data_IF_375106698977
#
_entry.id   IF_375106698977
#
_cell.length_a   1.000
_cell.length_b   1.000
_cell.length_c   1.000
_cell.angle_alpha   90.00
_cell.angle_beta   90.00
_cell.angle_gamma   90.00
#
_symmetry.space_group_name_H-M   'P 1'
#
loop_
_entity.id
_entity.type
_entity.pdbx_description
1 polymer ?
#
# COMPACT_ATOMS: atom_id res chain seq x y z
N UNK A 1 55.79 -3.46 4.13
CA UNK A 1 55.61 -4.32 3.76
C UNK A 1 54.30 -4.83 3.07
N UNK A 2 53.03 -4.45 3.68
CA UNK A 2 51.75 -4.74 3.20
C UNK A 2 51.65 -3.91 1.61
N UNK A 3 52.29 -2.92 1.57
CA UNK A 3 52.12 -1.96 0.29
C UNK A 3 52.95 -2.63 -0.86
N UNK A 4 54.42 -3.05 -0.55
CA UNK A 4 55.02 -4.25 -1.53
C UNK A 4 54.12 -5.17 -2.03
N UNK A 5 53.34 -6.08 -1.33
CA UNK A 5 52.70 -7.02 -1.67
C UNK A 5 51.36 -6.91 -2.61
N UNK A 6 50.71 -5.82 -2.70
CA UNK A 6 49.24 -5.44 -3.36
C UNK A 6 50.07 -5.15 -4.37
N UNK A 7 51.43 -4.56 -4.84
CA UNK A 7 51.41 -4.59 -5.76
C UNK A 7 52.24 -5.62 -6.72
N UNK A 8 52.86 -6.42 -6.22
CA UNK A 8 53.34 -7.84 -6.50
C UNK A 8 52.21 -8.38 -7.00
N UNK A 9 51.15 -9.12 -6.53
CA UNK A 9 49.92 -9.21 -7.34
C UNK A 9 49.45 -9.08 -8.32
N UNK A 10 48.95 -7.46 -8.09
CA UNK A 10 48.52 -6.66 -8.97
C UNK A 10 49.49 -7.12 -10.95
N UNK A 11 50.63 -6.62 -10.44
CA UNK A 11 51.80 -7.21 -11.27
C UNK A 11 51.50 -8.42 -11.98
N UNK A 12 51.30 -9.33 -11.45
CA UNK A 12 51.26 -10.74 -11.82
C UNK A 12 50.09 -11.08 -12.31
N UNK A 13 48.80 -10.45 -12.19
CA UNK A 13 47.37 -10.56 -12.68
C UNK A 13 47.79 -9.82 -14.17
N UNK A 14 47.75 -8.52 -14.18
CA UNK A 14 48.24 -7.76 -15.45
C UNK A 14 48.79 -8.61 -16.74
N UNK A 15 50.25 -8.58 -16.38
CA UNK A 15 51.44 -9.57 -16.46
C UNK A 15 50.78 -11.01 -17.14
N UNK A 16 49.99 -11.89 -16.25
CA UNK A 16 49.30 -12.92 -17.14
C UNK A 16 48.15 -12.76 -17.97
N UNK A 17 47.41 -11.71 -17.49
CA UNK A 17 46.27 -11.36 -18.48
C UNK A 17 46.89 -10.93 -19.89
N UNK A 18 48.07 -10.15 -19.87
CA UNK A 18 48.62 -9.56 -21.25
C UNK A 18 49.47 -10.94 -21.63
N UNK A 19 49.78 -11.88 -21.36
CA UNK A 19 50.45 -13.05 -22.08
C UNK A 19 49.35 -14.07 -22.76
N UNK A 20 48.02 -14.22 -21.53
CA UNK A 20 46.63 -15.10 -21.98
C UNK A 20 45.97 -14.00 -23.15
N UNK A 21 45.71 -12.83 -22.92
CA UNK A 21 45.03 -12.38 -24.49
C UNK A 21 45.84 -11.87 -25.27
N UNK A 22 47.17 -11.63 -25.62
CA UNK A 22 48.33 -12.03 -26.09
C UNK A 22 47.71 -13.39 -27.66
N UNK A 23 48.29 -14.11 -26.37
CA UNK A 23 47.57 -15.58 -26.51
C UNK A 23 45.93 -15.83 -27.80
N UNK A 24 45.30 -15.54 -26.61
CA UNK A 24 44.06 -15.16 -27.69
C UNK A 24 43.57 -14.66 -28.88
N UNK A 25 44.29 -13.21 -29.27
CA UNK A 25 44.80 -12.78 -29.78
C UNK A 25 45.20 -13.48 -30.96
N UNK A 26 46.20 -14.41 -30.85
CA UNK A 26 46.80 -14.92 -31.65
C UNK A 26 46.11 -16.33 -32.37
N UNK A 27 45.20 -16.89 -31.35
CA UNK A 27 44.40 -18.08 -31.82
C UNK A 27 43.28 -17.74 -32.43
N UNK A 28 43.09 -16.28 -32.64
CA UNK A 28 42.01 -15.45 -33.30
C UNK A 28 42.96 -15.10 -34.66
N UNK A 29 44.03 -15.13 -34.74
CA UNK A 29 44.46 -14.93 -35.87
C UNK A 29 44.86 -16.09 -36.74
N UNK A 30 45.18 -17.24 -36.21
CA UNK A 30 45.32 -18.47 -36.94
C UNK A 30 43.66 -18.95 -37.41
N UNK A 31 43.04 -18.82 -36.67
CA UNK A 31 41.44 -19.25 -36.90
C UNK A 31 40.79 -18.13 -38.17
N UNK A 32 41.02 -17.04 -38.59
CA UNK A 32 40.87 -16.25 -39.01
C UNK A 32 41.73 -16.50 -40.54
N UNK A 33 42.52 -16.73 -40.29
CA UNK A 33 44.14 -16.72 -41.27
C UNK A 33 43.70 -18.15 -41.89
N UNK A 34 43.42 -19.11 -41.42
CA UNK A 34 42.85 -20.88 -41.59
C UNK A 34 41.58 -20.82 -42.58
N UNK A 35 40.37 -19.63 -41.98
CA UNK A 35 39.34 -19.72 -42.88
C UNK A 35 39.80 -18.74 -44.05
N UNK A 36 40.72 -17.63 -43.82
CA UNK A 36 41.20 -17.12 -45.50
C UNK A 36 42.02 -18.26 -46.04
N UNK A 37 42.92 -18.84 -45.60
CA UNK A 37 43.93 -19.80 -46.31
C UNK A 37 43.12 -21.03 -47.15
N UNK A 38 41.76 -21.43 -46.55
CA UNK A 38 41.11 -22.01 -46.87
C UNK A 38 40.19 -21.62 -48.19
N UNK A 39 40.05 -20.37 -48.35
CA UNK A 39 39.56 -19.39 -49.27
C UNK A 39 40.54 -19.44 -50.71
N UNK A 40 41.64 -18.99 -49.85
CA UNK A 40 42.67 -18.83 -51.11
C UNK A 40 43.78 -19.65 -51.49
N UNK A 41 43.27 -20.82 -51.27
CA UNK A 41 44.22 -21.86 -52.16
C UNK A 41 44.04 -22.44 -53.19
N UNK A 42 44.00 -21.03 -53.93
CA UNK A 42 43.80 -20.58 -55.37
C UNK A 42 45.06 -19.94 -55.76
N UNK A 43 45.79 -19.35 -54.74
CA UNK A 43 46.96 -17.99 -55.40
C UNK A 43 47.91 -18.23 -54.51
N UNK A 44 49.19 -18.39 -55.33
CA UNK A 44 50.70 -18.78 -55.27
C UNK A 44 50.87 -18.07 -53.97
N UNK A 45 51.83 -18.74 -52.89
CA UNK A 45 52.77 -18.03 -52.34
C UNK A 45 53.71 -16.85 -51.86
N UNK A 46 53.21 -16.29 -50.50
CA UNK A 46 53.43 -15.52 -49.77
C UNK A 46 53.25 -15.31 -48.74
N UNK A 47 54.58 -16.02 -47.85
CA UNK A 47 54.51 -16.25 -46.11
C UNK A 47 54.72 -14.96 -45.59
N UNK A 48 55.55 -13.80 -46.18
CA UNK A 48 56.04 -12.80 -45.73
C UNK A 48 55.15 -11.87 -45.01
N UNK A 49 53.24 -12.03 -45.55
CA UNK A 49 52.94 -11.40 -44.39
C UNK A 49 52.22 -11.15 -42.92
N UNK A 50 52.72 -12.50 -42.80
CA UNK A 50 52.26 -13.00 -41.74
C UNK A 50 52.64 -12.42 -40.05
N UNK A 51 54.02 -11.72 -40.09
CA UNK A 51 54.68 -11.81 -38.89
C UNK A 51 54.07 -10.58 -38.48
N UNK A 52 53.81 -9.40 -39.60
CA UNK A 52 53.23 -8.05 -38.76
C UNK A 52 51.97 -7.90 -38.83
N UNK A 53 51.53 -8.54 -39.15
CA UNK A 53 50.01 -9.86 -38.95
C UNK A 53 50.00 -9.70 -37.72
N UNK A 54 50.94 -11.05 -36.79
CA UNK A 54 50.73 -11.49 -35.76
C UNK A 54 51.08 -10.83 -34.21
N UNK A 55 52.08 -9.61 -34.84
CA UNK A 55 52.66 -8.28 -33.80
C UNK A 55 51.27 -8.11 -33.35
N UNK A 56 50.38 -7.39 -34.25
CA UNK A 56 49.52 -6.26 -34.08
C UNK A 56 48.14 -7.04 -33.48
N UNK A 57 47.85 -8.67 -34.14
CA UNK A 57 47.19 -9.48 -33.74
C UNK A 57 47.24 -9.39 -32.03
N UNK A 58 48.27 -9.95 -31.30
CA UNK A 58 48.65 -10.43 -30.09
C UNK A 58 48.93 -8.54 -29.15
N UNK A 59 49.14 -8.19 -29.82
CA UNK A 59 48.85 -6.85 -29.01
C UNK A 59 47.22 -6.18 -29.15
N UNK A 60 46.16 -6.53 -30.07
CA UNK A 60 44.71 -6.63 -30.09
C UNK A 60 44.40 -7.04 -28.73
N UNK A 61 44.84 -8.27 -28.52
CA UNK A 61 44.11 -9.12 -28.20
C UNK A 61 44.44 -9.05 -26.25
N UNK A 62 45.62 -8.56 -26.23
CA UNK A 62 46.15 -8.13 -25.07
C UNK A 62 45.31 -6.61 -24.02
N UNK A 63 45.18 -5.54 -25.33
CA UNK A 63 44.44 -4.78 -25.28
C UNK A 63 43.36 -4.96 -24.50
N UNK A 64 42.69 -5.67 -25.61
CA UNK A 64 41.08 -6.10 -25.37
C UNK A 64 41.24 -6.78 -23.89
N UNK A 65 42.19 -7.85 -23.42
CA UNK A 65 41.97 -8.61 -22.45
C UNK A 65 42.20 -7.58 -21.20
N UNK A 66 42.77 -6.58 -21.45
CA UNK A 66 43.56 -5.88 -20.52
C UNK A 66 42.11 -5.04 -20.22
N UNK A 67 41.57 -4.24 -20.95
CA UNK A 67 40.01 -3.81 -20.93
C UNK A 67 38.81 -4.29 -20.40
N UNK A 68 38.91 -5.63 -20.61
CA UNK A 68 38.00 -6.62 -20.16
C UNK A 68 38.39 -6.53 -18.49
N UNK A 69 39.51 -7.08 -17.98
CA UNK A 69 39.62 -7.21 -17.21
C UNK A 69 39.63 -5.39 -15.77
N UNK A 70 39.53 -4.96 -16.31
CA UNK A 70 39.12 -3.58 -15.38
C UNK A 70 37.67 -3.57 -15.64
N UNK A 71 36.96 -3.52 -16.32
CA UNK A 71 35.34 -3.51 -16.63
C UNK A 71 34.95 -4.52 -15.40
N UNK A 72 35.56 -5.56 -15.45
CA UNK A 72 34.73 -7.00 -14.35
C UNK A 72 35.22 -6.35 -12.89
N UNK A 73 36.77 -5.72 -12.60
CA UNK A 73 36.74 -5.09 -11.45
C UNK A 73 36.10 -3.72 -11.40
N UNK A 74 35.93 -3.37 -12.06
CA UNK A 74 34.68 -2.59 -11.24
C UNK A 74 33.45 -2.41 -11.38
N UNK A 75 32.76 -3.62 -11.82
CA UNK A 75 31.46 -4.64 -11.31
C UNK A 75 31.78 -5.01 -9.94
N UNK A 76 32.54 -5.26 -9.68
CA UNK A 76 32.76 -6.06 -8.15
C UNK A 76 33.08 -7.45 -7.94
N UNK A 77 33.36 -8.14 -9.41
CA UNK A 77 33.58 -9.63 -9.81
C UNK A 77 34.84 -10.14 -9.08
N UNK A 78 35.92 -9.69 -9.26
CA UNK A 78 36.82 -9.77 -8.70
C UNK A 78 37.72 -9.37 -7.68
N UNK A 79 37.10 -9.72 -5.59
CA UNK A 79 38.17 -9.13 -4.61
C UNK A 79 38.98 -9.84 -4.16
N UNK A 80 39.11 -10.85 -4.75
CA UNK A 80 40.43 -11.78 -3.79
C UNK A 80 41.36 -12.46 -4.85
N UNK A 81 42.28 -12.26 -5.08
CA UNK A 81 43.23 -13.35 -6.05
C UNK A 81 44.30 -13.95 -5.12
N UNK A 82 44.06 -14.96 -4.20
CA UNK A 82 44.71 -15.63 -3.43
C UNK A 82 44.71 -17.16 -3.62
N UNK A 83 43.20 -17.92 -4.17
CA UNK A 83 43.08 -18.98 -4.81
C UNK A 83 43.73 -19.36 -5.76
N UNK A 84 43.78 -20.25 -6.45
CA UNK A 84 44.53 -21.03 -7.45
C UNK A 84 43.10 -20.89 -8.62
N UNK A 85 41.90 -21.41 -8.01
CA UNK A 85 40.62 -21.32 -9.10
C UNK A 85 40.62 -19.72 -9.48
N UNK A 86 40.78 -18.88 -8.66
CA UNK A 86 40.37 -17.86 -9.16
C UNK A 86 41.08 -16.98 -10.35
N UNK A 87 42.92 -17.57 -10.13
CA UNK A 87 43.75 -17.26 -11.05
C UNK A 87 43.42 -18.02 -11.97
N UNK A 88 42.89 -18.91 -12.56
CA UNK A 88 42.78 -20.22 -13.56
C UNK A 88 41.46 -19.48 -14.46
N UNK A 89 40.35 -18.96 -13.01
CA UNK A 89 39.23 -18.06 -13.89
C UNK A 89 39.80 -16.88 -14.78
N UNK A 90 40.33 -15.88 -14.26
CA UNK A 90 40.95 -14.92 -14.45
C UNK A 90 42.00 -15.13 -15.95
N UNK A 91 42.84 -16.14 -16.38
CA UNK A 91 43.73 -16.79 -16.95
C UNK A 91 42.14 -17.04 -18.19
N UNK A 92 41.32 -17.36 -17.78
CA UNK A 92 40.41 -18.15 -19.11
C UNK A 92 40.02 -17.32 -19.86
N UNK A 93 38.91 -16.11 -18.66
CA UNK A 93 38.57 -15.03 -19.37
C UNK A 93 39.65 -14.49 -19.78
N UNK A 94 40.90 -13.93 -19.70
CA UNK A 94 41.54 -12.98 -20.64
C UNK A 94 41.88 -13.84 -21.87
N UNK A 95 42.20 -15.12 -22.15
CA UNK A 95 41.74 -15.62 -23.48
C UNK A 95 40.40 -15.01 -24.28
N UNK A 96 39.75 -15.26 -23.55
CA UNK A 96 38.18 -15.30 -24.56
C UNK A 96 38.30 -14.07 -24.92
N UNK A 97 38.53 -12.73 -24.04
CA UNK A 97 38.46 -11.86 -24.18
C UNK A 97 38.97 -10.86 -25.40
N UNK A 98 40.51 -11.64 -25.29
CA UNK A 98 41.65 -11.68 -26.51
C UNK A 98 40.89 -11.92 -28.15
N UNK A 99 40.25 -12.84 -27.92
CA UNK A 99 39.79 -13.50 -28.82
C UNK A 99 38.51 -12.64 -29.58
N UNK A 100 37.73 -12.37 -28.56
CA UNK A 100 36.42 -11.74 -29.03
C UNK A 100 36.86 -10.21 -29.42
N UNK A 101 37.72 -9.46 -29.04
CA UNK A 101 38.10 -8.30 -29.39
C UNK A 101 38.52 -8.18 -30.84
N UNK A 102 39.29 -9.16 -30.97
CA UNK A 102 39.55 -9.29 -32.46
C UNK A 102 38.70 -9.58 -33.47
N UNK A 103 37.60 -10.44 -33.14
CA UNK A 103 36.24 -11.26 -33.98
C UNK A 103 35.33 -9.77 -34.58
N UNK A 104 35.25 -8.96 -33.61
CA UNK A 104 34.09 -7.85 -33.44
C UNK A 104 34.13 -6.31 -33.90
N UNK A 105 36.04 -6.06 -33.94
CA UNK A 105 36.37 -4.76 -34.11
C UNK A 105 36.44 -4.58 -35.95
N UNK A 106 36.82 -5.56 -36.62
CA UNK A 106 36.83 -5.13 -38.02
C UNK A 106 35.59 -5.26 -38.44
N UNK A 107 34.51 -5.96 -37.96
CA UNK A 107 33.29 -6.05 -38.26
C UNK A 107 32.04 -4.94 -38.28
N UNK A 108 32.93 -4.00 -36.92
CA UNK A 108 32.03 -2.75 -36.51
C UNK A 108 32.49 -1.37 -37.89
N UNK A 109 33.69 -1.48 -38.09
CA UNK A 109 34.50 -0.96 -39.09
C UNK A 109 34.05 -0.63 -40.25
N UNK A 110 34.05 -1.94 -41.13
CA UNK A 110 33.25 -1.89 -42.19
C UNK A 110 31.91 -1.48 -42.60
N UNK A 111 31.03 -1.91 -41.39
CA UNK A 111 30.02 -1.41 -41.91
C UNK A 111 29.31 0.12 -41.60
N UNK A 112 30.51 1.18 -40.63
CA UNK A 112 30.75 2.37 -40.41
C UNK A 112 30.95 3.12 -41.97
N UNK A 113 31.83 3.00 -42.63
CA UNK A 113 32.25 3.66 -43.90
C UNK A 113 30.89 3.55 -45.08
N UNK A 114 30.44 2.14 -45.28
CA UNK A 114 29.13 2.33 -46.16
C UNK A 114 28.15 2.55 -45.94
N UNK A 115 27.96 3.25 -44.31
CA UNK A 115 26.54 4.08 -43.52
C UNK A 115 26.92 5.21 -43.90
N UNK A 116 28.21 6.06 -43.94
CA UNK A 116 28.87 7.25 -43.97
C UNK A 116 28.18 7.79 -45.38
N UNK A 117 28.22 6.85 -46.49
CA UNK A 117 27.85 7.69 -48.31
C UNK A 117 26.55 7.80 -47.95
N UNK A 118 25.29 6.81 -47.04
CA UNK A 118 23.97 6.41 -47.35
C UNK A 118 23.60 7.47 -46.74
N UNK A 119 24.37 7.99 -45.55
CA UNK A 119 24.07 9.07 -44.34
C UNK A 119 23.58 10.48 -45.19
N UNK A 120 24.59 10.92 -46.19
CA UNK A 120 24.35 12.51 -46.65
C UNK A 120 22.97 12.66 -47.01
N UNK A 121 22.67 11.34 -47.99
CA UNK A 121 21.38 11.87 -48.65
C UNK A 121 19.78 11.34 -47.15
N UNK A 122 20.68 10.33 -46.53
CA UNK A 122 19.35 10.10 -45.23
C UNK A 122 18.97 11.23 -44.11
N UNK A 123 20.13 11.86 -43.74
CA UNK A 123 20.27 12.67 -42.93
C UNK A 123 19.59 13.55 -42.69
N UNK A 124 18.47 14.61 -43.83
CA UNK A 124 17.66 15.19 -44.07
C UNK A 124 16.12 14.03 -43.64
N UNK A 125 16.42 13.17 -43.72
CA UNK A 125 15.23 12.17 -43.53
C UNK A 125 15.53 11.26 -41.92
N UNK A 126 16.63 11.21 -40.92
CA UNK A 126 17.07 10.52 -39.80
C UNK A 126 17.05 11.52 -38.83
N UNK A 127 17.34 12.80 -38.84
CA UNK A 127 16.76 13.98 -38.06
C UNK A 127 15.35 14.07 -37.62
N UNK A 128 14.55 13.75 -38.47
CA UNK A 128 13.03 14.02 -37.74
C UNK A 128 13.10 12.47 -37.08
N UNK A 129 13.46 11.27 -37.84
CA UNK A 129 13.45 10.04 -37.04
C UNK A 129 13.96 9.72 -35.51
N UNK A 130 14.83 10.45 -35.80
CA UNK A 130 15.77 10.36 -33.90
C UNK A 130 15.46 11.15 -32.68
N UNK A 131 14.56 12.35 -33.58
CA UNK A 131 13.94 13.33 -32.59
C UNK A 131 12.41 12.46 -32.60
N UNK A 132 11.83 12.08 -33.63
CA UNK A 132 10.50 11.09 -32.90
C UNK A 132 11.05 10.01 -32.11
N UNK A 133 12.11 9.32 -32.06
CA UNK A 133 12.12 7.89 -31.39
C UNK A 133 12.89 8.73 -29.94
N UNK A 134 13.62 9.76 -29.98
CA UNK A 134 13.64 10.22 -28.36
C UNK A 134 12.74 11.05 -28.18
N UNK A 135 11.55 11.57 -28.53
CA UNK A 135 9.81 12.20 -28.01
C UNK A 135 9.44 11.16 -28.03
N UNK A 136 9.41 9.67 -28.23
CA UNK A 136 8.82 8.59 -28.06
C UNK A 136 9.20 7.85 -26.79
N UNK A 137 10.41 8.17 -26.20
CA UNK A 137 11.01 7.36 -25.29
C UNK A 137 10.84 8.59 -24.08
N UNK A 138 10.68 9.44 -24.24
CA UNK A 138 10.67 10.74 -23.32
C UNK A 138 9.18 10.51 -22.80
N UNK A 139 8.00 10.62 -23.89
CA UNK A 139 6.79 10.32 -23.72
C UNK A 139 6.60 8.97 -22.54
N UNK A 140 6.68 7.79 -23.10
CA UNK A 140 6.70 6.69 -22.66
C UNK A 140 7.24 6.74 -21.01
N UNK A 141 8.65 7.38 -21.12
CA UNK A 141 8.85 7.38 -20.01
C UNK A 141 8.29 8.71 -18.40
N UNK A 142 7.29 9.53 -19.48
CA UNK A 142 6.06 10.78 -18.96
C UNK A 142 5.35 9.74 -18.49
N UNK A 143 4.88 8.48 -19.22
CA UNK A 143 3.55 8.22 -19.02
C UNK A 143 3.89 7.23 -17.81
N UNK A 144 4.95 6.51 -17.92
CA UNK A 144 5.35 5.51 -16.69
C UNK A 144 5.86 5.75 -15.31
N UNK A 145 5.82 7.10 -15.36
CA UNK A 145 6.43 8.24 -14.35
C UNK A 145 4.56 8.63 -13.77
N UNK A 146 3.84 8.76 -15.16
CA UNK A 146 1.95 9.46 -14.33
C UNK A 146 1.81 8.01 -13.90
N UNK A 147 1.83 6.97 -14.54
CA UNK A 147 1.28 5.68 -13.99
C UNK A 147 1.56 5.19 -12.78
N UNK A 148 3.13 5.17 -12.07
CA UNK A 148 3.59 4.95 -11.13
C UNK A 148 2.66 5.99 -10.22
N UNK A 149 2.92 7.49 -10.25
CA UNK A 149 2.42 8.80 -9.35
C UNK A 149 0.74 8.28 -9.20
N UNK A 150 -0.28 8.17 -10.54
CA UNK A 150 -1.33 7.33 -10.30
C UNK A 150 -1.56 6.05 -9.19
N UNK A 151 -0.77 4.97 -9.51
CA UNK A 151 -0.80 3.81 -8.68
C UNK A 151 -0.20 3.79 -7.34
N UNK A 152 0.71 4.96 -6.81
CA UNK A 152 0.75 5.33 -5.92
C UNK A 152 -0.27 6.14 -5.13
N UNK A 153 -0.62 7.29 -5.49
CA UNK A 153 -2.33 7.66 -5.10
C UNK A 153 -3.32 6.54 -4.94
N UNK A 154 -3.48 5.80 -5.82
CA UNK A 154 -4.50 4.55 -5.46
C UNK A 154 -4.38 3.64 -4.28
N UNK A 155 -3.06 3.42 -3.89
CA UNK A 155 -2.35 2.78 -2.83
C UNK A 155 -2.63 3.67 -1.64
N UNK A 156 -2.35 5.12 -1.57
CA UNK A 156 -2.70 6.28 -0.47
C UNK A 156 -4.33 6.14 -0.23
N UNK A 157 -5.24 6.03 -1.49
CA UNK A 157 -6.48 5.87 -1.26
C UNK A 157 -6.89 4.67 -0.70
N UNK A 158 -6.40 3.48 -1.27
CA UNK A 158 -6.42 2.34 -0.20
C UNK A 158 -6.59 2.17 1.14
N UNK A 159 -5.40 2.41 1.36
CA UNK A 159 -5.14 2.35 2.70
C UNK A 159 -5.68 3.26 3.69
N UNK A 160 -6.11 4.39 2.96
CA UNK A 160 -7.25 4.97 3.48
C UNK A 160 -8.60 4.65 4.35
N UNK A 161 -9.38 4.23 2.71
CA UNK A 161 -10.40 3.55 3.08
C UNK A 161 -10.38 2.29 3.72
N UNK A 162 -9.40 1.85 4.11
CA UNK A 162 -9.22 0.46 4.40
C UNK A 162 -9.43 0.80 6.31
N UNK A 163 -8.51 1.92 6.64
CA UNK A 163 -8.68 2.53 7.89
C UNK A 163 -9.61 2.88 7.98
N UNK A 164 -10.33 3.57 7.84
CA UNK A 164 -11.95 4.28 7.53
C UNK A 164 -12.96 2.93 8.19
N UNK A 165 -12.92 1.80 6.94
CA UNK A 165 -13.74 0.88 7.05
C UNK A 165 -13.91 0.35 8.22
N UNK A 166 -12.41 -0.48 9.00
CA UNK A 166 -11.97 -1.05 10.02
C UNK A 166 -12.40 0.05 11.48
N UNK A 167 -12.11 1.06 11.56
CA UNK A 167 -13.08 1.88 12.18
C UNK A 167 -14.53 1.30 12.78
N UNK A 168 -15.36 1.50 11.43
CA UNK A 168 -16.31 1.64 11.18
C UNK A 168 -16.63 0.12 11.80
N UNK A 169 -16.05 -0.64 11.51
CA UNK A 169 -16.45 -1.93 11.70
C UNK A 169 -16.10 -2.31 13.53
N UNK A 170 -14.99 -1.84 14.28
CA UNK A 170 -14.78 -1.76 15.21
C UNK A 170 -15.86 -1.16 15.90
N UNK A 171 -16.66 -0.28 15.68
CA UNK A 171 -17.39 0.26 16.15
C UNK A 171 -18.72 -0.43 16.37
N UNK A 172 -19.17 -1.18 15.27
CA UNK A 172 -19.94 -1.65 15.02
C UNK A 172 -20.02 -2.95 16.07
N UNK A 173 -18.93 -3.81 16.31
CA UNK A 173 -18.69 -5.02 16.55
C UNK A 173 -18.66 -4.52 18.56
N UNK A 174 -18.18 -3.61 18.80
CA UNK A 174 -18.86 -2.99 20.00
C UNK A 174 -20.11 -2.63 20.65
N UNK A 175 -20.46 -2.03 19.15
CA UNK A 175 -22.34 -2.03 19.80
C UNK A 175 -22.78 -3.26 20.17
N UNK A 176 -22.54 -4.38 19.23
CA UNK A 176 -22.78 -5.90 19.30
C UNK A 176 -22.90 -6.59 20.62
N UNK A 177 -21.58 -6.72 20.83
CA UNK A 177 -20.97 -6.73 22.00
C UNK A 177 -21.45 -6.11 23.61
N UNK A 178 -21.82 -5.24 23.18
CA UNK A 178 -22.83 -3.84 24.50
C UNK A 178 -24.21 -4.64 24.55
N UNK A 179 -25.24 -5.20 23.76
CA UNK A 179 -26.09 -5.60 23.63
C UNK A 179 -25.94 -6.96 24.08
N UNK A 180 -25.21 -8.04 23.82
CA UNK A 180 -24.87 -9.07 24.44
C UNK A 180 -24.78 -8.96 25.94
N UNK A 181 -23.46 -8.09 26.08
CA UNK A 181 -23.35 -7.67 27.46
C UNK A 181 -24.92 -7.19 28.59
N UNK A 182 -25.67 -6.90 27.99
CA UNK A 182 -26.49 -6.91 28.64
C UNK A 182 -27.79 -8.13 29.37
N UNK A 183 -26.76 -9.14 28.69
CA UNK A 183 -27.94 -10.51 29.36
C UNK A 183 -27.48 -10.91 30.65
N UNK A 184 -28.00 -11.46 31.62
CA UNK A 184 -28.08 -11.44 33.07
C UNK A 184 -26.99 -12.70 33.35
N UNK A 185 -26.58 -13.46 32.62
CA UNK A 185 -25.26 -14.48 32.68
C UNK A 185 -24.14 -13.86 32.19
N UNK A 186 -23.38 -12.60 31.60
CA UNK A 186 -22.20 -11.95 31.51
C UNK A 186 -21.64 -11.41 32.55
N UNK A 187 -20.58 -11.81 32.38
CA UNK A 187 -19.24 -12.38 33.92
C UNK A 187 -19.11 -10.84 33.77
N UNK A 188 -18.78 -10.01 35.39
CA UNK A 188 -18.85 -9.01 36.27
C UNK A 188 -17.81 -8.13 34.99
N UNK A 189 -16.54 -8.55 34.72
CA UNK A 189 -15.12 -8.03 34.09
C UNK A 189 -15.54 -8.17 32.88
N UNK A 190 -16.33 -8.79 31.89
CA UNK A 190 -16.47 -8.83 30.65
C UNK A 190 -17.23 -7.02 30.29
N UNK A 191 -18.33 -7.37 30.90
CA UNK A 191 -19.15 -6.18 30.72
C UNK A 191 -18.86 -4.60 31.21
N UNK A 192 -17.82 -4.62 32.29
CA UNK A 192 -16.98 -3.96 32.91
C UNK A 192 -15.91 -3.19 31.56
N UNK A 193 -15.28 -3.94 30.92
CA UNK A 193 -14.25 -3.67 29.83
C UNK A 193 -14.76 -3.14 28.91
N UNK A 194 -16.17 -4.15 28.57
CA UNK A 194 -17.09 -3.08 27.45
C UNK A 194 -17.41 -1.68 27.66
N UNK A 195 -17.27 -1.76 29.23
CA UNK A 195 -18.43 -0.70 28.98
C UNK A 195 -16.91 0.85 29.40
N UNK A 196 -16.48 0.49 29.66
CA UNK A 196 -14.91 1.25 30.12
C UNK A 196 -14.72 2.00 28.40
N UNK A 197 -14.26 0.58 27.73
CA UNK A 197 -14.05 0.74 26.10
C UNK A 197 -15.08 2.00 25.10
N UNK A 198 -16.41 1.82 25.86
CA UNK A 198 -17.49 2.35 24.95
C UNK A 198 -17.42 3.84 25.35
N UNK A 199 -17.21 4.01 26.70
CA UNK A 199 -17.11 5.19 27.21
C UNK A 199 -16.13 5.91 26.54
N UNK A 200 -14.80 5.16 26.82
CA UNK A 200 -13.68 6.19 25.76
C UNK A 200 -14.01 6.45 24.35
N UNK A 201 -14.45 5.66 23.91
CA UNK A 201 -14.80 5.76 22.12
C UNK A 201 -16.21 7.44 22.80
N UNK A 202 -17.14 7.10 23.27
CA UNK A 202 -18.12 8.14 23.64
C UNK A 202 -17.49 9.72 23.44
N UNK A 203 -16.31 9.20 24.73
CA UNK A 203 -15.69 10.77 25.32
C UNK A 203 -14.50 11.63 23.79
N UNK A 204 -14.21 10.48 22.51
CA UNK A 204 -13.18 10.76 21.88
C UNK A 204 -13.67 11.39 20.26
N UNK A 205 -15.61 12.27 20.65
CA UNK A 205 -15.84 12.53 19.80
C UNK A 205 -16.53 11.84 18.38
N UNK A 206 -15.75 10.48 18.44
CA UNK A 206 -16.21 9.56 17.17
C UNK A 206 -16.97 8.62 17.42
N UNK A 207 -17.77 8.27 19.08
CA UNK A 207 -19.10 7.40 18.51
C UNK A 207 -20.22 7.84 18.44
N UNK A 208 -20.31 6.88 17.48
CA UNK A 208 -22.30 6.82 16.94
C UNK A 208 -22.68 6.95 18.12
N UNK A 209 -23.82 7.66 17.51
CA UNK A 209 -25.12 8.12 18.49
C UNK A 209 -25.70 6.63 19.30
N UNK A 210 -25.34 5.56 18.42
CA UNK A 210 -25.86 3.82 18.30
C UNK A 210 -25.22 3.56 19.78
N UNK A 211 -23.82 3.83 19.76
CA UNK A 211 -23.23 3.42 21.03
C UNK A 211 -23.32 4.05 22.25
N UNK A 212 -23.95 5.48 22.49
CA UNK A 212 -24.51 5.90 24.06
C UNK A 212 -25.73 5.13 24.00
N UNK A 213 -26.95 4.73 23.17
CA UNK A 213 -28.15 4.31 23.42
C UNK A 213 -27.47 2.97 24.09
N UNK A 214 -26.13 2.05 23.61
CA UNK A 214 -26.15 0.77 23.81
C UNK A 214 -25.50 1.27 25.11
N UNK A 215 -24.58 1.57 25.32
CA UNK A 215 -23.95 2.39 26.64
C UNK A 215 -24.87 2.60 28.12
N UNK A 216 -26.27 3.07 27.48
CA UNK A 216 -27.40 3.72 28.21
C UNK A 216 -28.00 2.06 28.88
N UNK A 217 -28.05 1.49 27.56
CA UNK A 217 -28.99 0.08 27.56
C UNK A 217 -28.16 -0.73 29.05
N UNK A 218 -26.31 -1.09 28.92
CA UNK A 218 -26.07 -1.74 29.43
C UNK A 218 -25.99 -1.46 31.22
N UNK A 219 -25.89 -0.44 30.97
CA UNK A 219 -25.87 0.53 32.82
C UNK A 219 -27.57 0.72 33.39
N UNK A 220 -28.04 0.58 32.59
CA UNK A 220 -29.89 0.31 33.35
C UNK A 220 -29.73 -1.28 33.57
N UNK A 221 -29.20 -2.25 32.68
CA UNK A 221 -29.20 -3.75 33.31
C UNK A 221 -28.23 -4.12 34.54
N UNK A 222 -26.90 -2.96 34.59
CA UNK A 222 -25.77 -3.58 35.35
C UNK A 222 -25.87 -2.37 36.18
N UNK A 223 -25.57 -1.49 36.20
CA UNK A 223 -25.61 -0.82 37.05
C UNK A 223 -26.58 -0.03 37.92
N UNK A 224 -27.75 1.32 36.99
CA UNK A 224 -28.44 2.01 37.68
C UNK A 224 -29.39 2.65 36.69
N UNK A 225 -30.71 2.79 36.88
CA UNK A 225 -31.09 4.14 35.61
C UNK A 225 -30.55 5.31 36.01
N UNK A 226 -30.16 5.84 37.10
CA UNK A 226 -29.38 7.09 37.40
C UNK A 226 -28.53 7.22 36.08
N UNK A 227 -27.59 6.19 36.31
CA UNK A 227 -26.23 6.06 35.34
C UNK A 227 -26.66 5.79 34.15
N UNK A 228 -27.86 5.68 33.47
CA UNK A 228 -28.72 5.25 31.95
C UNK A 228 -29.32 6.82 31.20
N UNK A 229 -29.84 6.95 32.40
CA UNK A 229 -30.64 8.37 32.22
C UNK A 229 -29.42 9.54 31.81
N UNK A 230 -27.97 9.68 32.77
CA UNK A 230 -27.81 10.73 32.69
C UNK A 230 -26.72 10.08 31.05
N UNK A 231 -26.15 9.46 30.74
CA UNK A 231 -25.79 8.95 29.67
C UNK A 231 -26.65 9.28 28.21
N UNK A 232 -28.28 8.90 28.42
CA UNK A 232 -29.05 9.57 27.30
C UNK A 232 -29.29 11.04 27.58
N UNK A 233 -28.81 11.64 28.92
CA UNK A 233 -28.67 13.18 28.66
C UNK A 233 -27.79 13.94 27.92
N UNK A 234 -26.65 13.44 28.45
CA UNK A 234 -25.02 13.95 27.82
C UNK A 234 -25.47 14.25 26.35
N UNK A 235 -26.06 12.60 25.74
CA UNK A 235 -26.17 12.43 24.15
C UNK A 235 -27.60 13.31 24.17
N UNK A 236 -28.32 14.06 24.24
CA UNK A 236 -28.91 14.55 24.08
C UNK A 236 -28.76 15.95 23.68
N UNK A 237 -27.93 15.85 24.90
CA UNK A 237 -26.88 17.82 24.78
C UNK A 237 -26.40 18.49 23.65
N UNK A 238 -25.24 16.36 23.65
CA UNK A 238 -24.73 16.63 22.15
C UNK A 238 -25.23 17.18 20.85
N UNK A 239 -26.40 16.64 20.61
CA UNK A 239 -27.22 16.91 19.57
C UNK A 239 -27.87 18.23 19.71
N UNK A 240 -28.22 19.40 20.79
CA UNK A 240 -28.64 20.26 20.98
C UNK A 240 -27.33 21.27 20.59
N UNK A 241 -26.22 20.76 21.35
CA UNK A 241 -25.12 21.35 20.73
C UNK A 241 -24.36 21.69 19.36
N UNK A 242 -25.11 21.06 18.95
CA UNK A 242 -24.48 20.32 17.63
C UNK A 242 -23.44 19.77 17.40
N UNK A 243 -22.95 18.94 18.33
CA UNK A 243 -21.82 17.94 17.85
C UNK A 243 -21.85 16.84 17.21
N UNK A 244 -23.24 15.93 17.34
CA UNK A 244 -23.88 14.91 16.43
C UNK A 244 -24.68 15.49 15.50
N UNK A 245 -24.63 15.10 14.35
CA UNK A 245 -26.30 14.90 13.77
C UNK A 245 -27.51 14.28 13.94
N UNK A 246 -28.60 15.34 13.71
CA UNK A 246 -29.95 14.34 14.07
C UNK A 246 -30.10 13.51 13.47
N UNK A 247 -29.80 12.24 13.87
CA UNK A 247 -30.35 11.26 12.89
C UNK A 247 -31.59 10.15 13.66
N UNK A 248 -32.12 8.96 13.53
CA UNK A 248 -33.00 8.36 13.86
C UNK A 248 -32.83 7.89 15.36
N UNK A 249 -31.69 7.79 16.08
CA UNK A 249 -31.64 7.59 17.47
C UNK A 249 -31.07 9.13 18.23
N UNK A 250 -31.80 9.95 17.49
CA UNK A 250 -32.81 11.44 18.43
C UNK A 250 -33.72 11.06 19.11
N UNK A 251 -34.61 10.82 18.47
CA UNK A 251 -36.30 10.56 18.91
C UNK A 251 -35.97 9.01 19.77
N UNK A 252 -35.02 8.07 19.64
CA UNK A 252 -35.20 6.79 20.12
C UNK A 252 -33.99 6.83 21.22
N UNK A 253 -33.18 8.14 21.41
CA UNK A 253 -32.74 8.55 23.05
C UNK A 253 -33.39 8.92 24.41
N UNK A 254 -34.98 10.07 23.56
CA UNK A 254 -36.26 10.40 24.04
C UNK A 254 -36.89 8.85 24.75
N UNK A 255 -37.00 7.97 23.75
CA UNK A 255 -37.89 6.58 23.77
C UNK A 255 -36.84 5.79 25.17
N UNK A 256 -36.31 5.36 25.04
CA UNK A 256 -34.94 4.78 26.01
C UNK A 256 -35.29 5.26 27.11
N UNK A 257 -35.09 6.82 27.60
CA UNK A 257 -34.82 7.46 28.47
C UNK A 257 -36.61 7.56 28.71
N UNK A 258 -37.66 7.69 28.19
CA UNK A 258 -39.17 7.59 28.64
C UNK A 258 -38.88 6.25 29.94
N UNK A 259 -38.94 5.31 28.78
CA UNK A 259 -39.02 3.84 29.40
C UNK A 259 -38.10 3.59 30.66
N UNK A 260 -36.93 4.41 30.89
CA UNK A 260 -36.03 4.37 32.31
C UNK A 260 -36.55 5.11 33.54
N UNK A 261 -37.33 5.97 32.82
CA UNK A 261 -38.28 7.25 34.09
C UNK A 261 -39.20 6.45 34.49
N UNK A 262 -39.75 5.81 33.69
CA UNK A 262 -41.08 5.30 34.13
C UNK A 262 -40.55 3.36 34.80
N UNK A 263 -39.99 3.17 34.76
CA UNK A 263 -39.17 1.77 35.36
C UNK A 263 -39.00 2.52 37.11
N UNK A 264 -38.10 3.48 36.85
CA UNK A 264 -37.88 4.07 38.06
C UNK A 264 -39.39 4.73 38.78
N UNK A 265 -40.11 4.97 38.14
CA UNK A 265 -40.91 5.39 39.23
C UNK A 265 -42.36 3.93 39.67
N UNK A 266 -41.96 2.86 39.05
CA UNK A 266 -42.86 1.69 39.42
C UNK A 266 -42.26 1.63 40.71
N UNK A 267 -40.74 1.59 40.55
CA UNK A 267 -40.39 1.11 41.96
C UNK A 267 -40.36 2.11 42.58
N UNK A 268 -40.31 3.60 42.30
CA UNK A 268 -40.11 4.75 43.65
C UNK A 268 -41.32 5.53 43.67
N UNK A 269 -42.50 5.34 42.81
CA UNK A 269 -43.89 6.08 43.14
C UNK A 269 -43.78 7.39 42.97
N UNK A 270 -42.00 7.76 42.65
CA UNK A 270 -42.75 9.68 42.72
C UNK A 270 -43.11 9.57 41.26
N UNK A 271 -44.24 10.67 41.50
CA UNK A 271 -45.07 11.15 40.08
C UNK A 271 -44.06 11.98 38.93
N UNK A 272 -42.83 12.84 39.95
CA UNK A 272 -42.38 13.60 38.90
C UNK A 272 -41.35 12.64 37.86
N UNK A 273 -41.12 11.70 37.90
CA UNK A 273 -40.65 10.54 37.04
C UNK A 273 -41.14 10.25 36.21
N UNK A 274 -42.84 9.67 36.59
CA UNK A 274 -43.69 9.90 35.56
C UNK A 274 -44.09 10.94 34.66
N UNK A 275 -43.72 12.05 34.88
CA UNK A 275 -43.62 13.08 34.37
C UNK A 275 -42.67 13.04 33.59
N UNK A 276 -41.34 12.98 33.93
CA UNK A 276 -40.44 13.17 32.43
C UNK A 276 -40.25 12.08 31.45
N UNK A 277 -40.92 10.30 32.13
CA UNK A 277 -41.59 9.52 31.27
C UNK A 277 -42.22 9.93 29.80
N UNK A 278 -43.81 10.89 30.60
CA UNK A 278 -44.15 11.44 29.75
C UNK A 278 -43.55 12.81 28.48
N UNK A 279 -43.25 13.33 29.46
CA UNK A 279 -42.58 14.21 28.65
C UNK A 279 -41.25 14.07 27.43
N UNK A 280 -41.02 13.20 27.88
CA UNK A 280 -39.86 12.52 26.93
C UNK A 280 -40.96 11.52 25.75
N UNK A 281 -41.44 10.79 25.83
CA UNK A 281 -42.82 9.95 25.02
C UNK A 281 -43.32 11.54 24.42
N UNK A 282 -43.12 12.93 24.66
CA UNK A 282 -43.78 13.74 23.81
C UNK A 282 -42.76 13.83 23.36
N UNK A 283 -41.74 14.38 23.55
CA UNK A 283 -40.54 14.57 22.70
C UNK A 283 -40.39 13.09 21.31
N UNK A 284 -40.46 12.23 22.06
CA UNK A 284 -39.58 11.21 21.05
C UNK A 284 -41.28 11.48 19.91
N UNK A 285 -42.27 11.30 20.18
CA UNK A 285 -43.28 11.48 19.12
C UNK A 285 -43.08 12.64 18.02
N UNK A 286 -42.97 14.23 18.54
CA UNK A 286 -43.14 15.20 17.98
C UNK A 286 -41.64 14.90 17.12
N UNK A 287 -40.28 14.27 17.79
CA UNK A 287 -39.14 14.08 16.58
C UNK A 287 -39.55 12.86 15.70
N UNK A 288 -40.23 11.81 15.89
CA UNK A 288 -40.97 10.73 15.23
C UNK A 288 -40.73 10.69 13.61
N UNK A 289 -40.46 10.08 12.64
CA UNK A 289 -40.84 10.04 11.65
C UNK A 289 -42.18 9.50 10.89
N UNK A 290 -42.69 8.47 12.08
CA UNK A 290 -43.93 8.15 11.87
C UNK A 290 -44.32 7.70 13.29
N UNK A 291 -44.75 9.00 14.30
CA UNK A 291 -45.74 9.14 15.27
C UNK A 291 -46.13 7.82 15.54
N UNK A 292 -47.37 7.28 14.59
CA UNK A 292 -48.38 6.21 14.46
C UNK A 292 -47.51 5.17 15.04
N UNK A 293 -46.44 4.64 14.40
CA UNK A 293 -45.53 3.53 14.34
C UNK A 293 -44.81 3.39 15.85
N UNK A 294 -44.36 4.66 16.56
CA UNK A 294 -44.26 4.78 17.64
C UNK A 294 -44.94 4.58 18.79
N UNK A 295 -46.08 5.13 18.50
CA UNK A 295 -47.01 4.46 19.66
C UNK A 295 -47.40 3.29 19.59
N UNK A 296 -47.49 2.61 18.80
CA UNK A 296 -47.91 0.79 18.62
C UNK A 296 -46.70 0.26 19.01
N UNK A 297 -45.37 1.19 18.55
CA UNK A 297 -43.71 0.05 19.33
C UNK A 297 -44.30 0.56 21.42
N UNK A 298 -44.19 1.41 21.40
CA UNK A 298 -44.73 1.94 22.96
C UNK A 298 -45.76 1.01 23.72
N UNK A 299 -46.59 0.87 22.76
CA UNK A 299 -47.72 -0.50 23.49
C UNK A 299 -47.74 -1.36 23.67
N UNK A 300 -46.91 -2.16 22.91
CA UNK A 300 -45.90 -3.54 22.41
C UNK A 300 -44.86 -3.52 23.89
N UNK A 301 -44.62 -2.48 24.67
CA UNK A 301 -42.83 -2.81 24.91
C UNK A 301 -43.40 -2.26 26.62
N UNK A 302 -43.03 -3.75 27.40
CA UNK A 302 -42.98 -4.07 28.33
C UNK A 302 -42.97 -3.02 29.67
N UNK A 303 -41.68 -1.96 29.31
CA UNK A 303 -41.04 -1.33 30.27
C UNK A 303 -42.36 0.16 29.93
N UNK A 304 -43.24 0.06 29.08
CA UNK A 304 -44.24 1.42 29.36
C UNK A 304 -45.54 0.98 29.09
N UNK A 305 -45.88 -0.36 29.55
CA UNK A 305 -46.82 -1.60 29.82
C UNK A 305 -47.82 -0.45 30.53
N UNK A 306 -47.65 0.14 31.97
CA UNK A 306 -48.46 1.13 33.10
C UNK A 306 -48.23 2.50 32.21
N UNK A 307 -47.61 2.95 32.33
CA UNK A 307 -47.41 4.44 31.08
C UNK A 307 -48.31 4.32 29.84
N UNK A 308 -48.50 3.59 29.76
CA UNK A 308 -49.64 3.69 27.83
C UNK A 308 -51.08 3.60 28.16
N UNK A 309 -51.06 3.04 29.45
CA UNK A 309 -52.85 3.03 29.93
C UNK A 309 -53.61 4.33 30.64
N UNK A 310 -52.33 4.96 30.97
CA UNK A 310 -52.68 6.93 31.68
C UNK A 310 -53.57 7.17 30.70
N UNK A 311 -54.31 8.13 31.41
CA UNK A 311 -55.41 9.03 30.52
C UNK A 311 -54.40 9.87 29.61
N UNK A 312 -52.83 10.22 30.20
CA UNK A 312 -52.36 11.54 29.42
C UNK A 312 -51.34 11.07 28.72
N UNK A 313 -50.86 9.80 28.57
CA UNK A 313 -50.44 9.13 27.39
C UNK A 313 -51.71 8.50 26.54
N UNK A 314 -52.70 8.77 26.40
CA UNK A 314 -53.88 8.06 25.21
C UNK A 314 -54.30 9.50 24.89
N UNK A 315 -54.13 10.58 25.54
CA UNK A 315 -54.57 11.97 25.36
C UNK A 315 -53.34 12.18 24.50
N UNK A 316 -51.94 12.54 24.32
CA UNK A 316 -50.91 12.52 23.83
C UNK A 316 -51.26 11.23 22.20
N UNK A 317 -51.86 10.41 22.30
CA UNK A 317 -51.87 9.35 21.09
C UNK A 317 -52.61 10.31 20.30
N UNK A 318 -53.59 10.64 20.69
CA UNK A 318 -54.62 11.03 20.04
C UNK A 318 -54.53 12.47 19.54
N UNK A 319 -54.45 13.16 20.00
CA UNK A 319 -53.29 14.38 19.90
C UNK A 319 -52.40 14.49 18.37
N UNK A 320 -51.20 13.54 18.23
CA UNK A 320 -50.95 12.50 17.36
C UNK A 320 -51.65 12.37 15.96
N UNK A 321 -52.42 11.50 16.37
CA UNK A 321 -53.34 10.67 15.49
C UNK A 321 -54.21 11.98 14.73
N UNK A 322 -54.54 13.10 15.08
CA UNK A 322 -55.17 14.00 14.57
C UNK A 322 -54.42 15.20 14.37
N UNK A 323 -52.86 15.38 13.97
CA UNK A 323 -52.29 16.02 13.79
C UNK A 323 -51.52 15.63 12.74
N UNK A 324 -51.44 13.97 12.29
CA UNK A 324 -50.57 13.28 11.53
C UNK A 324 -51.81 12.25 10.54
N UNK A 325 -52.95 12.55 10.14
CA UNK A 325 -53.63 11.63 9.60
C UNK A 325 -52.82 10.61 8.10
N UNK A 326 -52.34 9.69 8.67
CA UNK A 326 -51.63 8.87 7.50
C UNK A 326 -52.33 9.24 6.02
#
# INVERSE_FOLDING_TARGET
MLEEFINYALVKVLFSSSICGCFGGLIGHFINNEKSTIAAAHRDGRDWFVYPSIVQSSLIGAAGSIAFLFFITAIGGLNNFNTLNEYLRSISVSVIAGFGARSLLPRMVGNLEKQLSEVDTRVSQVGDKVEEVDSIAQAAAEDARKAIQQAESAKSSAEHNYKTIKEEFDTLTLNAQLIEACAAGTEPQIWKDLLNRAQELAASNKASSAIWINIARLQRHKITFDAAISTLDNLLNKYFANEISRDKNFSAAYYNRACYYEMKFLSSSQSAERQQALADVKSCLTHAKNPASEIEQMRDDKDLAELVKSAEFVALADLQAATNPG
#
